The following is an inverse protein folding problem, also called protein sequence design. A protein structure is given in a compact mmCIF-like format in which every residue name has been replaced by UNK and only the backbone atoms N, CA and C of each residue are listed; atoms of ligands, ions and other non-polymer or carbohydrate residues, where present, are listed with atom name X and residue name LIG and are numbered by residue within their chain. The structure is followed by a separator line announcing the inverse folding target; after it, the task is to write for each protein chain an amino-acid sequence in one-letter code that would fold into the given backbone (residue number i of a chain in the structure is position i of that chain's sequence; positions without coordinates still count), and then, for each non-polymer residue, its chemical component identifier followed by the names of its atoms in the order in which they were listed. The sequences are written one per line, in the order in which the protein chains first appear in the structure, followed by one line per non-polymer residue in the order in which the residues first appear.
data_IF_151818723438
#
_entry.id   IF_151818723438
#
_cell.length_a   1.000
_cell.length_b   1.000
_cell.length_c   1.000
_cell.angle_alpha   90.00
_cell.angle_beta   90.00
_cell.angle_gamma   90.00
#
_symmetry.space_group_name_H-M   'P 1'
#
loop_
_entity.id
_entity.type
_entity.pdbx_description
1 polymer ?
#
# COMPACT_ATOMS: atom_id res chain seq x y z
N UNK A 1 -19.95 -20.28 2.06
CA UNK A 1 -19.51 -19.50 3.57
C UNK A 1 -18.21 -19.97 3.02
N UNK A 2 -17.54 -18.97 4.08
CA UNK A 2 -15.87 -18.95 4.20
C UNK A 2 -15.64 -20.19 4.58
N UNK A 3 -14.34 -20.54 3.68
CA UNK A 3 -13.36 -21.50 4.19
C UNK A 3 -12.81 -21.64 5.71
N UNK A 4 -12.48 -22.72 6.01
CA UNK A 4 -11.93 -23.15 7.51
C UNK A 4 -10.74 -22.49 7.62
N UNK A 5 -10.04 -22.33 6.78
CA UNK A 5 -8.75 -21.68 6.92
C UNK A 5 -9.40 -19.89 6.83
N UNK A 6 -9.87 -19.60 5.96
CA UNK A 6 -10.61 -18.18 6.42
C UNK A 6 -10.83 -18.21 7.81
N UNK A 7 -12.24 -18.82 8.47
CA UNK A 7 -12.45 -18.54 9.60
C UNK A 7 -11.63 -18.86 10.62
N UNK A 8 -10.39 -19.73 11.02
CA UNK A 8 -9.24 -19.63 11.16
C UNK A 8 -8.38 -18.16 11.68
N UNK A 9 -8.21 -17.68 10.53
CA UNK A 9 -7.44 -16.33 10.13
C UNK A 9 -8.45 -15.24 10.64
N UNK A 10 -9.79 -15.51 10.74
CA UNK A 10 -10.55 -14.33 10.96
C UNK A 10 -10.76 -14.53 12.51
N UNK A 11 -10.63 -15.93 13.07
CA UNK A 11 -10.29 -15.47 14.56
C UNK A 11 -8.64 -15.05 14.79
N UNK A 12 -8.07 -15.04 14.45
CA UNK A 12 -6.71 -15.20 15.13
C UNK A 12 -6.29 -13.57 14.69
N UNK A 13 -6.84 -12.88 13.66
CA UNK A 13 -7.23 -11.28 14.00
C UNK A 13 -7.47 -10.57 14.57
N UNK A 14 -9.26 -11.16 15.10
CA UNK A 14 -9.82 -10.76 16.12
C UNK A 14 -9.32 -11.00 17.52
N UNK A 15 -8.49 -11.67 17.69
CA UNK A 15 -7.68 -12.07 18.98
C UNK A 15 -6.55 -11.25 19.18
N UNK A 16 -6.14 -11.01 17.92
CA UNK A 16 -4.62 -10.28 18.08
C UNK A 16 -4.40 -9.21 17.79
N UNK A 17 -5.12 -8.76 16.38
CA UNK A 17 -4.53 -7.47 15.71
C UNK A 17 -6.01 -6.46 16.48
N UNK A 18 -7.67 -7.40 16.36
CA UNK A 18 -8.66 -6.00 16.20
C UNK A 18 -7.97 -5.06 17.79
N UNK A 19 -7.69 -6.37 18.81
CA UNK A 19 -7.80 -5.19 19.63
C UNK A 19 -6.35 -4.47 20.16
N UNK A 20 -5.62 -4.74 19.42
CA UNK A 20 -4.60 -3.25 19.20
C UNK A 20 -5.10 -1.72 18.69
N UNK A 21 -6.22 -1.45 17.74
CA UNK A 21 -7.13 -0.58 17.81
C UNK A 21 -7.87 -0.24 18.75
N UNK A 22 -7.87 0.60 19.85
CA UNK A 22 -7.88 0.76 20.38
C UNK A 22 -8.27 2.72 20.90
N UNK A 23 -9.06 3.57 21.81
CA UNK A 23 -8.66 4.63 21.94
C UNK A 23 -7.52 5.25 22.27
N UNK A 24 -6.69 6.21 22.36
CA UNK A 24 -5.77 7.01 22.78
C UNK A 24 -4.23 6.13 22.48
N UNK A 25 -4.13 5.08 21.41
CA UNK A 25 -3.05 4.12 21.03
C UNK A 25 -2.47 4.85 20.53
N UNK A 26 -1.06 4.71 21.02
CA UNK A 26 0.06 5.08 20.14
C UNK A 26 0.51 4.52 18.89
N UNK A 27 0.61 4.66 17.70
CA UNK A 27 1.61 4.06 16.41
C UNK A 27 2.18 3.36 16.75
N UNK A 28 3.60 4.14 17.72
CA UNK A 28 4.90 3.04 17.91
C UNK A 28 4.23 1.74 18.74
N UNK A 29 3.41 1.49 19.28
CA UNK A 29 3.05 1.05 20.21
C UNK A 29 2.30 -0.47 18.87
N UNK A 30 1.66 0.23 18.30
CA UNK A 30 0.83 -0.80 16.89
C UNK A 30 2.58 -1.23 15.86
N UNK A 31 3.32 -0.26 15.69
CA UNK A 31 4.58 -0.85 14.90
C UNK A 31 5.33 -1.90 15.82
N UNK A 32 5.45 -2.10 16.91
CA UNK A 32 6.19 -3.05 17.75
C UNK A 32 5.28 -4.29 17.49
N UNK A 33 4.03 -4.25 17.59
CA UNK A 33 3.02 -5.42 17.75
C UNK A 33 3.06 -6.12 16.51
N UNK A 34 3.14 -5.29 15.28
CA UNK A 34 3.34 -5.40 13.85
C UNK A 34 4.50 -6.30 13.97
N UNK A 35 5.30 -5.42 14.34
CA UNK A 35 7.43 -5.95 13.91
C UNK A 35 7.17 -7.58 14.91
N UNK A 36 6.51 -7.47 15.63
CA UNK A 36 6.88 -8.64 16.21
C UNK A 36 5.74 -10.23 15.75
N UNK A 37 5.10 -10.11 15.31
CA UNK A 37 3.81 -10.56 14.29
C UNK A 37 4.35 -10.90 12.85
N UNK A 38 4.91 -10.08 12.60
CA UNK A 38 5.80 -10.33 11.46
C UNK A 38 7.29 -11.24 11.58
N UNK A 39 7.98 -10.73 12.54
CA UNK A 39 9.17 -11.78 12.52
C UNK A 39 8.75 -13.03 13.05
N UNK A 40 7.41 -13.71 14.15
CA UNK A 40 6.91 -15.01 13.95
C UNK A 40 6.44 -15.72 13.08
N UNK A 41 5.79 -14.46 12.39
CA UNK A 41 4.92 -15.44 11.22
C UNK A 41 6.32 -15.60 9.64
N UNK A 42 6.62 -14.28 9.87
CA UNK A 42 8.06 -15.01 7.97
C UNK A 42 9.09 -14.96 8.22
N UNK A 43 9.73 -16.15 8.13
CA UNK A 43 10.71 -16.62 8.15
C UNK A 43 11.71 -17.42 7.26
N UNK A 44 13.11 -17.64 7.22
CA UNK A 44 13.44 -17.74 6.20
C UNK A 44 13.59 -16.89 5.22
N UNK A 45 14.86 -17.03 4.28
CA UNK A 45 15.28 -16.47 2.97
C UNK A 45 14.36 -16.22 2.10
N UNK A 46 14.13 -15.24 1.35
CA UNK A 46 13.60 -14.55 0.30
C UNK A 46 14.60 -15.56 -1.00
N UNK A 47 13.56 -16.16 -1.77
CA UNK A 47 14.01 -16.99 -2.93
C UNK A 47 14.84 -16.25 -3.89
N UNK A 48 14.62 -14.70 -4.00
CA UNK A 48 14.60 -14.17 -5.36
C UNK A 48 15.63 -13.05 -4.96
N UNK A 49 16.44 -12.71 -6.13
CA UNK A 49 17.54 -12.07 -5.98
C UNK A 49 16.82 -10.64 -5.38
N UNK A 50 17.43 -9.80 -4.67
CA UNK A 50 16.76 -8.36 -4.40
C UNK A 50 18.09 -7.29 -4.48
N UNK A 51 17.73 -5.98 -5.16
CA UNK A 51 18.54 -5.13 -5.00
C UNK A 51 18.36 -3.43 -4.45
N UNK A 52 18.75 -3.07 -3.37
CA UNK A 52 18.65 -2.02 -2.57
C UNK A 52 18.88 -0.30 -3.79
N UNK A 53 18.37 0.21 -4.23
CA UNK A 53 18.26 1.30 -5.12
C UNK A 53 17.65 2.88 -3.93
N UNK A 54 18.16 4.11 -4.52
CA UNK A 54 17.47 5.45 -3.78
C UNK A 54 17.05 5.71 -5.27
N UNK A 55 16.03 6.56 -4.90
CA UNK A 55 15.01 6.81 -5.98
C UNK A 55 15.03 8.52 -5.53
N UNK A 56 16.30 9.27 -6.00
CA UNK A 56 16.60 10.10 -5.15
C UNK A 56 16.12 10.53 -3.90
N UNK A 57 16.90 9.54 -3.11
CA UNK A 57 16.31 10.00 -1.67
C UNK A 57 15.23 9.04 -1.02
N UNK A 58 14.75 8.80 -1.55
CA UNK A 58 13.43 7.37 -1.38
C UNK A 58 14.52 5.89 -1.48
N UNK A 59 14.46 5.44 -0.35
CA UNK A 59 14.86 3.94 -0.19
C UNK A 59 13.76 3.49 -0.89
N UNK A 60 14.32 2.30 -1.63
CA UNK A 60 13.19 1.04 -2.38
C UNK A 60 14.33 -0.04 -2.81
N UNK A 61 13.28 -1.11 -2.82
CA UNK A 61 14.20 -2.57 -3.04
C UNK A 61 13.63 -3.15 -4.60
N UNK A 62 14.61 -3.17 -5.34
CA UNK A 62 13.87 -4.09 -6.73
C UNK A 62 13.83 -5.67 -6.27
N UNK A 63 13.00 -6.50 -6.80
CA UNK A 63 12.91 -8.02 -6.51
C UNK A 63 13.13 -8.29 -7.77
N UNK A 64 13.50 -9.54 -8.11
CA UNK A 64 13.73 -10.23 -9.38
C UNK A 64 14.88 -9.59 -9.68
N UNK A 65 16.30 -9.95 -9.53
CA UNK A 65 17.15 -9.00 -10.13
C UNK A 65 17.73 -8.84 -11.63
N UNK A 66 18.63 -8.19 -11.39
CA UNK A 66 19.16 -7.05 -12.89
C UNK A 66 19.74 -8.22 -14.19
N UNK A 67 19.93 -9.37 -13.89
CA UNK A 67 20.78 -10.70 -14.72
C UNK A 67 19.00 -11.19 -15.47
N UNK A 68 17.96 -11.31 -14.83
CA UNK A 68 17.15 -12.00 -15.43
C UNK A 68 16.27 -11.09 -16.19
N UNK A 69 15.78 -11.89 -17.90
CA UNK A 69 15.19 -11.11 -18.43
C UNK A 69 13.77 -11.09 -17.61
N UNK A 70 13.72 -9.95 -17.88
CA UNK A 70 11.77 -9.52 -16.76
C UNK A 70 10.92 -9.08 -18.21
N UNK A 71 9.81 -9.65 -18.08
CA UNK A 71 8.31 -9.09 -19.32
C UNK A 71 8.30 -7.79 -18.93
N UNK A 72 8.15 -7.15 -17.74
CA UNK A 72 7.78 -5.90 -17.60
C UNK A 72 8.39 -5.00 -16.22
N UNK A 73 7.64 -4.25 -15.66
CA UNK A 73 8.03 -3.29 -14.70
C UNK A 73 6.56 -3.24 -13.68
N UNK A 74 6.78 -3.26 -12.53
CA UNK A 74 5.42 -3.55 -11.43
C UNK A 74 5.95 -2.35 -10.17
N UNK A 75 5.55 -1.01 -10.13
CA UNK A 75 5.93 -0.57 -9.12
C UNK A 75 4.57 -0.83 -8.36
N UNK A 76 5.27 -1.60 -7.04
CA UNK A 76 4.03 -1.82 -5.45
C UNK A 76 4.24 -1.01 -4.74
N UNK A 77 3.26 -0.38 -4.31
CA UNK A 77 3.11 0.51 -3.39
C UNK A 77 2.27 -0.07 -2.12
N UNK A 78 2.95 -0.25 -1.40
CA UNK A 78 2.48 -1.30 -0.03
C UNK A 78 1.50 -0.61 0.85
N UNK A 79 0.92 -1.32 1.30
CA UNK A 79 -0.13 -1.23 2.68
C UNK A 79 -0.02 -0.58 4.40
N UNK A 80 -0.58 -0.45 4.87
CA UNK A 80 -0.41 -0.42 5.99
C UNK A 80 -1.00 0.86 6.85
N UNK A 81 -1.52 1.30 6.06
CA UNK A 81 -2.86 2.46 6.63
C UNK A 81 -1.90 3.62 7.08
N UNK A 82 -0.98 3.99 6.05
CA UNK A 82 -0.33 5.33 5.88
C UNK A 82 0.89 5.23 6.66
N UNK A 83 1.14 4.30 8.16
CA UNK A 83 1.81 4.77 9.42
C UNK A 83 2.72 3.51 9.76
N UNK A 84 2.14 2.42 8.74
CA UNK A 84 2.77 0.78 9.59
C UNK A 84 3.84 0.58 8.19
N UNK A 85 4.84 -0.09 8.89
CA UNK A 85 5.97 -0.52 7.68
C UNK A 85 5.89 -2.00 8.30
N UNK A 86 5.95 -3.05 7.18
CA UNK A 86 5.86 -4.43 7.57
C UNK A 86 7.17 -4.93 6.01
N UNK A 87 8.13 -4.57 6.30
CA UNK A 87 9.39 -5.01 5.87
C UNK A 87 9.32 -6.81 4.83
N UNK A 88 9.52 -7.43 6.15
CA UNK A 88 9.59 -9.02 5.43
C UNK A 88 8.22 -9.66 4.76
N UNK A 89 6.96 -8.91 5.05
CA UNK A 89 5.84 -9.27 4.87
C UNK A 89 5.39 -8.58 3.37
N UNK A 90 6.10 -7.46 2.86
CA UNK A 90 5.74 -6.83 1.66
C UNK A 90 7.34 -7.30 0.68
N UNK A 91 8.50 -7.73 1.18
CA UNK A 91 9.18 -7.80 0.24
C UNK A 91 9.26 -9.58 -0.06
N UNK A 92 8.07 -10.44 0.84
CA UNK A 92 7.76 -12.03 0.59
C UNK A 92 6.50 -11.51 -0.53
N UNK A 93 5.87 -11.07 -0.76
CA UNK A 93 4.88 -10.53 -1.28
C UNK A 93 5.14 -9.70 -2.68
N UNK A 94 6.09 -9.28 -2.69
CA UNK A 94 7.06 -8.63 -3.70
C UNK A 94 7.69 -9.70 -4.72
N UNK A 95 8.39 -10.86 -3.94
CA UNK A 95 9.32 -11.86 -4.25
C UNK A 95 8.16 -12.58 -5.44
N UNK A 96 6.92 -12.98 -4.55
CA UNK A 96 6.02 -13.90 -4.98
C UNK A 96 5.54 -12.80 -6.33
N UNK A 97 5.37 -11.91 -6.57
CA UNK A 97 4.55 -11.24 -7.67
C UNK A 97 5.57 -11.38 -8.54
N UNK A 98 7.04 -11.13 -7.99
CA UNK A 98 7.73 -11.29 -9.75
C UNK A 98 7.96 -12.41 -10.07
N UNK A 99 8.47 -13.28 -9.05
CA UNK A 99 8.16 -14.95 -9.64
C UNK A 99 6.79 -15.27 -10.50
N UNK A 100 5.15 -14.81 -9.80
CA UNK A 100 4.50 -15.29 -10.92
C UNK A 100 3.98 -14.37 -11.86
N UNK A 101 4.26 -13.10 -12.16
CA UNK A 101 4.01 -12.24 -13.60
C UNK A 101 5.48 -12.39 -13.89
N UNK A 102 6.69 -12.89 -13.58
CA UNK A 102 7.93 -12.42 -14.93
C UNK A 102 8.35 -11.07 -14.69
N UNK A 103 7.32 -10.11 -14.12
CA UNK A 103 8.11 -8.70 -13.85
C UNK A 103 9.12 -7.96 -13.19
N UNK A 104 10.00 -7.11 -12.84
CA UNK A 104 10.69 -7.00 -12.35
C UNK A 104 10.02 -6.02 -10.86
N UNK A 105 9.63 -6.36 -9.88
CA UNK A 105 8.92 -5.73 -8.56
C UNK A 105 10.13 -3.99 -7.98
N UNK A 106 9.42 -2.78 -8.15
CA UNK A 106 10.20 -1.72 -7.70
C UNK A 106 8.87 -1.91 -5.98
N UNK A 107 9.66 -1.71 -4.93
CA UNK A 107 8.92 -1.55 -3.45
C UNK A 107 9.45 -0.08 -3.26
N UNK A 108 9.11 0.82 -3.06
CA UNK A 108 9.56 1.95 -2.80
C UNK A 108 9.25 1.83 -1.22
N UNK A 109 10.34 2.14 0.08
CA UNK A 109 10.01 3.24 1.28
C UNK A 109 9.19 4.72 1.18
N UNK A 110 8.18 4.26 0.83
CA UNK A 110 7.46 5.97 0.90
C UNK A 110 7.41 6.23 2.73
N UNK A 111 7.04 7.74 2.83
CA UNK A 111 7.64 8.22 4.35
C UNK A 111 5.89 7.82 5.04
N UNK A 112 5.86 8.02 6.10
CA UNK A 112 4.90 7.52 7.14
C UNK A 112 4.44 8.26 8.24
N UNK A 113 3.14 8.62 8.33
CA UNK A 113 2.66 9.29 9.42
C UNK A 113 3.02 8.41 10.75
N UNK A 114 3.05 8.95 11.84
CA UNK A 114 2.75 10.37 12.08
C UNK A 114 3.83 11.52 12.06
N UNK A 115 5.18 10.70 11.80
CA UNK A 115 6.35 11.63 11.37
C UNK A 115 6.57 12.44 10.49
N UNK A 116 5.65 11.82 9.13
CA UNK A 116 5.58 12.35 7.56
C UNK A 116 4.04 12.17 7.25
N UNK A 117 3.47 13.25 7.88
CA UNK A 117 2.13 12.60 7.66
C UNK A 117 1.48 13.60 6.14
N UNK A 118 0.48 13.36 6.15
CA UNK A 118 -0.16 13.54 4.34
C UNK A 118 0.63 14.86 4.14
N UNK A 119 1.01 15.93 2.84
CA UNK A 119 1.24 14.57 1.79
C UNK A 119 2.24 13.42 1.95
N UNK A 120 2.97 13.81 2.55
CA UNK A 120 4.77 13.32 2.35
C UNK A 120 4.60 11.93 1.31
N UNK A 121 3.94 10.74 2.20
CA UNK A 121 3.68 9.32 1.40
C UNK A 121 3.34 9.57 -0.21
N UNK A 122 2.43 10.42 -0.82
CA UNK A 122 1.94 11.01 -1.66
C UNK A 122 2.82 12.05 -2.70
N UNK A 123 3.72 12.26 -2.20
CA UNK A 123 4.73 12.79 -2.76
C UNK A 123 5.84 11.98 -3.55
N UNK A 124 5.66 11.34 -2.20
CA UNK A 124 7.00 9.86 -2.43
C UNK A 124 6.98 9.06 -3.93
N UNK A 125 5.37 8.35 -3.32
CA UNK A 125 4.78 7.83 -4.27
C UNK A 125 5.12 8.29 -6.02
N UNK A 126 4.55 9.91 -6.01
CA UNK A 126 4.86 10.14 -7.19
C UNK A 126 5.81 10.43 -8.06
N UNK A 127 7.14 10.69 -6.95
CA UNK A 127 8.31 10.26 -7.15
C UNK A 127 8.91 9.41 -7.57
N UNK A 128 8.42 8.28 -6.90
CA UNK A 128 9.04 7.00 -7.22
C UNK A 128 8.67 6.27 -8.67
N UNK A 129 7.20 7.05 -8.81
CA UNK A 129 6.54 6.48 -10.00
C UNK A 129 7.07 7.74 -11.72
N UNK A 130 7.96 8.86 -11.31
CA UNK A 130 8.76 9.67 -12.27
C UNK A 130 10.13 9.11 -12.41
N UNK A 131 11.12 8.50 -10.99
CA UNK A 131 12.24 7.89 -11.25
C UNK A 131 11.76 6.64 -12.07
N UNK A 132 10.81 6.15 -12.17
CA UNK A 132 11.17 4.59 -13.44
C UNK A 132 10.76 5.74 -14.42
N UNK A 133 9.98 6.31 -14.94
CA UNK A 133 9.77 7.22 -16.31
C UNK A 133 10.85 7.80 -16.78
N UNK A 134 11.68 8.51 -15.94
CA UNK A 134 12.87 9.03 -16.31
C UNK A 134 13.72 8.08 -16.29
N UNK A 135 14.21 6.85 -16.32
CA UNK A 135 14.84 5.74 -16.32
C UNK A 135 14.14 4.67 -17.50
N UNK A 136 13.43 5.02 -18.57
CA UNK A 136 13.04 3.83 -19.70
C UNK A 136 12.10 2.78 -19.09
N UNK A 137 11.91 2.29 -17.70
CA UNK A 137 10.69 1.34 -17.75
C UNK A 137 9.72 1.43 -18.26
N UNK A 138 8.99 2.52 -18.75
CA UNK A 138 7.63 2.52 -20.11
C UNK A 138 7.93 1.72 -21.11
N UNK A 139 9.31 1.66 -21.76
CA UNK A 139 9.68 1.00 -22.75
C UNK A 139 9.02 -0.37 -22.50
N UNK A 140 9.08 -1.54 -21.66
CA UNK A 140 7.87 -2.21 -21.69
C UNK A 140 7.16 -2.09 -20.98
N UNK A 141 6.10 -3.41 -21.03
CA UNK A 141 4.59 -3.26 -19.76
C UNK A 141 4.98 -2.54 -18.91
N UNK A 142 4.18 -1.76 -18.38
CA UNK A 142 4.41 -1.25 -16.69
C UNK A 142 3.20 -1.23 -16.10
N UNK A 143 2.90 -1.77 -14.77
CA UNK A 143 2.16 -1.78 -14.01
C UNK A 143 2.11 -1.36 -12.92
N UNK A 144 1.13 -0.68 -11.95
CA UNK A 144 1.08 -0.50 -10.65
C UNK A 144 -0.04 -1.13 -9.94
N UNK A 145 0.56 -1.47 -8.84
CA UNK A 145 0.26 -1.86 -7.51
C UNK A 145 -0.04 -1.52 -6.63
N UNK A 146 -1.20 -2.14 -5.59
CA UNK A 146 -1.19 -1.61 -4.06
C UNK A 146 -2.09 -2.43 -3.45
N UNK A 147 -2.08 -2.10 -2.01
CA UNK A 147 -3.00 -2.87 -1.21
C UNK A 147 -3.44 -1.83 -0.22
N UNK A 148 -4.29 -1.54 0.16
CA UNK A 148 -4.91 -0.84 1.29
C UNK A 148 -4.77 0.14 0.76
N UNK A 149 -3.69 1.08 1.92
CA UNK A 149 -3.46 2.23 1.82
C UNK A 149 -2.59 2.78 0.32
N UNK A 150 -1.93 1.56 0.54
CA UNK A 150 -1.38 1.57 -1.03
C UNK A 150 -1.94 1.28 -2.02
N UNK A 151 -2.86 0.76 -1.74
CA UNK A 151 -3.76 0.55 -3.15
C UNK A 151 -4.63 2.48 -3.23
N UNK A 152 -5.05 2.83 -2.23
CA UNK A 152 -5.38 4.65 -2.30
C UNK A 152 -4.04 5.51 -2.82
N UNK A 153 -3.15 5.17 -2.47
CA UNK A 153 -1.69 5.88 -3.16
C UNK A 153 -1.33 5.53 -4.68
N UNK A 154 -1.43 4.65 -4.86
CA UNK A 154 -1.52 4.12 -6.44
C UNK A 154 -2.88 4.62 -7.07
N UNK A 155 -3.88 5.14 -6.99
CA UNK A 155 -5.10 5.48 -7.48
C UNK A 155 -4.50 7.05 -7.34
N UNK A 156 -4.01 7.49 -6.58
CA UNK A 156 -3.72 9.21 -6.28
C UNK A 156 -2.84 8.81 -7.10
N UNK A 157 -1.78 8.46 -7.63
CA UNK A 157 -0.23 8.61 -8.43
C UNK A 157 -1.17 8.75 -9.65
N UNK A 158 -1.78 7.69 -10.27
CA UNK A 158 -2.22 7.69 -11.88
C UNK A 158 -3.08 9.08 -11.65
N UNK A 159 -3.57 9.63 -10.82
CA UNK A 159 -4.49 10.68 -10.99
C UNK A 159 -3.61 11.82 -10.84
N UNK A 160 -2.56 11.68 -10.22
CA UNK A 160 -1.59 13.15 -10.37
C UNK A 160 -0.49 12.92 -11.45
N UNK A 161 -0.26 11.76 -11.70
CA UNK A 161 0.56 11.53 -13.12
C UNK A 161 -0.26 12.58 -14.31
N UNK A 162 -1.54 11.68 -14.42
CA UNK A 162 -2.26 12.30 -15.46
C UNK A 162 -2.24 13.73 -15.92
N UNK A 163 -2.87 14.42 -14.43
CA UNK A 163 -3.13 15.68 -14.22
C UNK A 163 -1.82 16.27 -14.52
N UNK A 164 -0.16 15.77 -14.53
CA UNK A 164 0.78 16.05 -15.07
C UNK A 164 1.18 15.97 -16.25
N UNK A 165 0.28 15.12 -17.06
CA UNK A 165 0.42 14.81 -18.54
C UNK A 165 1.80 13.66 -18.77
N UNK A 166 1.88 13.29 -17.41
CA UNK A 166 2.83 11.88 -17.09
C UNK A 166 2.70 10.49 -18.33
N UNK A 167 3.16 10.01 -18.62
CA UNK A 167 2.81 8.59 -19.22
C UNK A 167 2.07 7.68 -18.53
N UNK A 168 0.60 7.10 -18.49
CA UNK A 168 0.46 6.34 -17.74
C UNK A 168 0.79 4.99 -17.72
N UNK A 169 0.20 4.31 -16.50
CA UNK A 169 1.13 2.74 -16.74
C UNK A 169 0.05 2.00 -17.04
N UNK A 170 -0.09 0.89 -18.04
CA UNK A 170 -0.74 0.52 -19.14
C UNK A 170 -1.98 -0.56 -18.45
N UNK A 171 -1.88 -0.71 -17.16
CA UNK A 171 -2.77 -1.46 -15.93
C UNK A 171 -2.69 -0.86 -14.28
N UNK A 172 -3.41 -0.89 -13.66
CA UNK A 172 -3.56 -1.08 -12.06
C UNK A 172 -3.99 -2.53 -11.32
N UNK A 173 -3.49 -2.69 -10.56
CA UNK A 173 -4.03 -3.70 -9.75
C UNK A 173 -4.68 -3.11 -8.28
N UNK A 174 -5.49 -3.01 -7.87
CA UNK A 174 -5.84 -2.29 -6.38
C UNK A 174 -6.66 -3.42 -5.43
N UNK A 175 -5.43 -4.00 -4.61
CA UNK A 175 -6.21 -4.88 -3.56
C UNK A 175 -6.90 -4.54 -2.39
N UNK A 176 -8.30 -4.05 -2.27
CA UNK A 176 -8.96 -4.11 -1.05
C UNK A 176 -8.59 -2.12 -1.02
N UNK A 177 -8.77 -1.37 -2.11
CA UNK A 177 -8.13 -0.14 -1.57
C UNK A 177 -8.64 0.82 -0.09
N UNK A 178 -8.16 1.42 0.04
CA UNK A 178 -8.92 2.31 0.83
C UNK A 178 -9.14 3.94 0.77
N UNK A 179 -10.79 3.66 -0.46
CA UNK A 179 -10.91 4.83 -0.97
C UNK A 179 -11.87 5.99 -1.01
N UNK A 180 -11.87 6.08 0.61
CA UNK A 180 -12.84 6.80 1.44
C UNK A 180 -12.29 6.98 2.93
N UNK A 181 -11.75 8.01 3.45
CA UNK A 181 -11.62 8.13 4.46
C UNK A 181 -12.23 9.22 5.14
N UNK A 182 -13.64 9.53 4.63
CA UNK A 182 -14.60 9.89 5.45
C UNK A 182 -15.70 9.05 6.23
N UNK A 183 -15.39 7.93 5.47
CA UNK A 183 -15.98 6.31 5.96
C UNK A 183 -17.72 6.23 5.64
N UNK A 184 -18.34 7.26 4.64
CA UNK A 184 -19.56 7.45 4.07
C UNK A 184 -19.93 6.00 3.92
N UNK A 185 -19.64 5.40 3.70
CA UNK A 185 -20.09 3.91 3.27
C UNK A 185 -21.16 3.39 4.42
N UNK A 186 -22.35 3.16 4.18
CA UNK A 186 -23.32 2.39 5.24
C UNK A 186 -22.67 1.31 5.70
N UNK A 187 -21.85 0.43 4.96
CA UNK A 187 -21.33 -0.79 4.81
C UNK A 187 -20.00 -1.00 6.31
N UNK A 188 -19.33 0.99 6.34
CA UNK A 188 -18.50 1.12 6.85
C UNK A 188 -19.17 0.76 8.94
N UNK A 189 -20.36 1.37 8.63
CA UNK A 189 -20.94 1.24 10.25
C UNK A 189 -22.02 0.02 10.26
N UNK A 190 -21.95 -0.42 9.27
CA UNK A 190 -22.91 -1.87 9.58
C UNK A 190 -22.07 -3.31 9.98
N UNK A 191 -20.82 -3.04 9.24
CA UNK A 191 -19.95 -3.99 9.66
C UNK A 191 -18.58 -3.79 10.48
N UNK A 192 -18.55 -2.90 11.13
CA UNK A 192 -17.56 -2.23 12.34
C UNK A 192 -17.01 -3.27 13.15
N UNK A 193 -18.18 -4.11 13.60
CA UNK A 193 -18.32 -4.78 14.47
C UNK A 193 -17.65 -6.50 14.42
N UNK A 194 -18.21 -6.56 12.88
CA UNK A 194 -18.09 -7.85 11.94
C UNK A 194 -16.58 -7.86 11.51
N UNK A 195 -15.95 -6.72 11.56
CA UNK A 195 -14.86 -6.52 10.74
C UNK A 195 -13.65 -7.50 11.74
N UNK A 196 -12.74 -8.17 11.33
CA UNK A 196 -11.90 -8.99 12.24
C UNK A 196 -10.36 -8.19 12.67
N UNK A 197 -9.98 -7.27 11.19
CA UNK A 197 -8.67 -6.60 11.74
C UNK A 197 -8.93 -5.20 12.22
N UNK A 198 -9.93 -4.50 11.92
CA UNK A 198 -10.14 -3.20 12.96
C UNK A 198 -10.99 -2.92 13.56
N UNK A 199 -11.13 -2.13 14.77
CA UNK A 199 -11.82 -2.03 15.42
C UNK A 199 -12.69 -0.57 15.05
N UNK A 200 -13.98 0.29 15.72
CA UNK A 200 -14.21 1.07 14.93
C UNK A 200 -13.39 1.99 15.47
N UNK A 201 -12.40 2.23 16.76
CA UNK A 201 -11.66 3.01 16.77
C UNK A 201 -11.11 3.33 15.41
N UNK A 202 -10.40 2.23 15.05
CA UNK A 202 -9.26 2.25 14.30
C UNK A 202 -9.74 3.53 13.21
N UNK A 203 -11.32 4.03 12.44
CA UNK A 203 -11.69 4.60 11.89
C UNK A 203 -11.47 5.92 11.57
N UNK A 204 -11.94 6.57 13.82
CA UNK A 204 -11.12 7.82 13.57
C UNK A 204 -9.83 7.80 13.57
N UNK A 205 -8.88 7.14 14.31
CA UNK A 205 -7.69 7.18 15.05
C UNK A 205 -6.80 7.41 13.06
N UNK A 206 -7.12 6.64 12.38
CA UNK A 206 -6.10 6.72 11.05
C UNK A 206 -5.89 7.66 10.84
N UNK A 207 -7.33 7.99 10.18
CA UNK A 207 -7.07 9.42 9.63
C UNK A 207 -6.78 10.36 10.32
N UNK A 208 -6.75 10.56 11.61
CA UNK A 208 -6.33 11.60 12.49
C UNK A 208 -4.52 11.40 12.77
N UNK A 209 -3.94 10.86 12.63
CA UNK A 209 -2.70 9.94 12.29
C UNK A 209 -2.12 10.87 10.88
N UNK A 210 -3.03 10.24 9.95
CA UNK A 210 -2.23 10.42 8.59
C UNK A 210 -2.34 11.71 8.27
N UNK A 211 -3.66 12.42 8.48
CA UNK A 211 -4.07 13.56 7.63
C UNK A 211 -4.85 14.37 8.49
N UNK A 212 -3.96 15.27 9.98
CA UNK A 212 -4.51 15.94 10.85
C UNK A 212 -5.17 17.43 10.44
N UNK A 213 -6.51 17.55 10.63
CA UNK A 213 -7.19 18.47 10.05
C UNK A 213 -7.23 19.36 8.89
N UNK A 214 -6.53 17.66 7.54
CA UNK A 214 -7.36 17.77 6.36
C UNK A 214 -8.62 17.29 6.30
N UNK A 215 -9.74 18.21 5.50
CA UNK A 215 -10.39 17.68 4.75
C UNK A 215 -10.61 16.28 4.00
N UNK A 216 -11.07 15.45 4.42
CA UNK A 216 -10.90 13.98 4.54
C UNK A 216 -11.99 13.53 3.07
N UNK A 217 -12.43 14.64 2.24
CA UNK A 217 -12.99 14.65 0.78
C UNK A 217 -11.86 15.03 -0.30
N UNK A 218 -10.65 15.34 0.56
CA UNK A 218 -9.63 15.83 -0.57
C UNK A 218 -9.56 14.44 -1.23
N UNK A 219 -9.76 14.51 -2.90
CA UNK A 219 -9.29 14.04 -4.07
C UNK A 219 -8.02 12.94 -3.87
N UNK A 220 -6.81 14.03 -3.54
CA UNK A 220 -5.61 12.91 -2.58
C UNK A 220 -5.61 12.15 -1.43
N UNK A 221 -6.78 12.13 -1.01
CA UNK A 221 -6.91 11.20 0.68
C UNK A 221 -7.99 10.48 0.52
N UNK A 222 -8.96 11.08 -0.24
CA UNK A 222 -9.94 9.99 -0.73
C UNK A 222 -10.18 9.64 -2.11
N UNK A 223 -9.55 9.30 -2.70
CA UNK A 223 -9.62 9.14 -4.36
C UNK A 223 -10.98 8.31 -5.04
N UNK A 224 -11.98 8.05 -3.53
CA UNK A 224 -13.65 7.90 -4.47
C UNK A 224 -14.21 9.26 -5.03
N UNK A 225 -13.37 10.53 -4.24
CA UNK A 225 -14.44 11.72 -4.88
C UNK A 225 -13.53 12.20 -5.58
N UNK A 226 -12.01 11.79 -6.80
CA UNK A 226 -11.66 12.39 -7.67
C UNK A 226 -12.11 12.11 -8.96
N UNK A 227 -11.78 12.70 -9.96
CA UNK A 227 -11.98 12.56 -11.34
C UNK A 227 -11.36 11.22 -12.40
N UNK A 228 -11.46 9.93 -12.25
CA UNK A 228 -11.06 8.78 -12.23
C UNK A 228 -10.84 8.68 -14.23
N UNK A 229 -11.42 9.77 -15.16
CA UNK A 229 -11.55 9.56 -16.58
C UNK A 229 -10.02 9.58 -16.94
N UNK A 230 -9.89 9.01 -18.06
CA UNK A 230 -8.22 8.83 -18.69
C UNK A 230 -7.27 7.95 -17.60
N UNK A 231 -7.99 7.54 -16.84
CA UNK A 231 -6.85 6.48 -16.00
C UNK A 231 -6.92 4.81 -16.52
N UNK A 232 -5.62 4.45 -16.75
CA UNK A 232 -5.75 2.96 -17.25
C UNK A 232 -6.58 1.77 -16.53
N UNK A 233 -6.74 0.48 -17.08
CA UNK A 233 -7.52 -0.33 -16.70
C UNK A 233 -7.61 -0.51 -15.28
N UNK A 234 -8.22 -0.88 -14.49
CA UNK A 234 -8.21 -1.18 -13.18
C UNK A 234 -8.94 -2.31 -12.77
N UNK A 235 -7.92 -3.09 -12.07
CA UNK A 235 -8.69 -4.09 -11.50
C UNK A 235 -8.66 -4.30 -9.85
#
# INVERSE_FOLDING_TARGET
MPSLRARFVNRLLRTTTKPVWRPGLDIAEVRRHTARMEARLVRGPLSIATEAVSLDGIPATWFGGPEREHTGTLLYLHGGAWCLHLPKIYARFAAILSHLTGMRVLLPEYRLAPEHPFPAGVDDCLAAYRWLLDRGYRERPFALAGDSAGGSLSLVTMMRARDAMLPLPDCAVLLSPSTDLTMSAPSARYNAQLDPMFSPAAQDLLPNVYCPGQDRRNPLLSPLFGNWNGLPPLL
#
